data_IF_203437047356
#
_entry.id   IF_203437047356
#
_cell.length_a   1.000
_cell.length_b   1.000
_cell.length_c   1.000
_cell.angle_alpha   90.00
_cell.angle_beta   90.00
_cell.angle_gamma   90.00
#
_symmetry.space_group_name_H-M   'P 1'
#
loop_
_entity.id
_entity.type
_entity.pdbx_description
1 polymer ?
#
# COMPACT_ATOMS: atom_id res chain seq x y z
N UNK A 1 21.19 6.79 20.38
CA UNK A 1 20.70 6.06 19.31
C UNK A 1 20.30 4.45 19.37
N UNK A 2 19.33 4.24 18.57
CA UNK A 2 18.65 2.77 18.47
C UNK A 2 19.42 1.70 17.97
N UNK A 3 19.95 0.51 18.68
CA UNK A 3 20.88 0.08 17.95
C UNK A 3 20.17 -0.79 16.90
N UNK A 4 18.67 -1.21 16.91
CA UNK A 4 17.96 -1.68 16.04
C UNK A 4 17.84 -0.83 14.50
N UNK A 5 17.80 0.61 14.85
CA UNK A 5 17.88 1.59 13.67
C UNK A 5 19.26 1.62 12.86
N UNK A 6 20.39 1.31 13.59
CA UNK A 6 21.66 1.21 13.02
C UNK A 6 21.84 0.22 12.30
N UNK A 7 21.29 -1.12 12.73
CA UNK A 7 21.36 -1.95 11.94
C UNK A 7 20.62 -2.19 10.61
N UNK A 8 19.49 -1.64 10.89
CA UNK A 8 18.76 -1.29 9.54
C UNK A 8 19.22 -0.48 8.75
N UNK A 9 19.79 0.67 9.09
CA UNK A 9 20.56 1.84 8.72
C UNK A 9 21.38 1.07 7.51
N UNK A 10 22.87 0.02 8.39
CA UNK A 10 23.34 -0.70 8.26
C UNK A 10 23.47 -1.50 6.34
N UNK A 11 22.10 -2.31 6.89
CA UNK A 11 21.68 -3.47 5.64
C UNK A 11 21.38 -3.18 4.85
N UNK A 12 20.61 -1.36 4.78
CA UNK A 12 19.87 -0.93 3.31
C UNK A 12 20.87 0.17 2.82
N UNK A 13 21.70 0.67 3.16
CA UNK A 13 22.23 1.64 3.13
C UNK A 13 22.81 0.85 1.71
N UNK A 14 23.20 1.94 0.36
CA UNK A 14 23.90 1.38 -0.77
C UNK A 14 22.94 0.42 -1.73
N UNK A 15 21.90 0.14 -1.53
CA UNK A 15 21.15 -0.98 -1.80
C UNK A 15 20.44 -0.12 -2.93
N UNK A 16 20.47 -0.42 -4.68
CA UNK A 16 19.90 -0.35 -5.50
C UNK A 16 18.29 -0.36 -5.09
N UNK A 17 17.56 0.63 -5.22
CA UNK A 17 15.76 0.17 -5.81
C UNK A 17 15.92 -0.57 -6.74
N UNK A 18 14.73 -2.03 -6.80
CA UNK A 18 14.13 -2.80 -7.41
C UNK A 18 12.62 -3.05 -7.94
N UNK A 19 11.88 -2.13 -6.98
CA UNK A 19 10.43 -1.79 -7.59
C UNK A 19 9.97 -0.41 -6.28
N UNK A 20 9.09 0.37 -6.59
CA UNK A 20 8.41 1.77 -5.90
C UNK A 20 7.19 1.35 -6.39
N UNK A 21 6.13 1.08 -5.47
CA UNK A 21 4.64 1.07 -5.61
C UNK A 21 3.66 1.95 -4.62
N UNK A 22 2.62 2.30 -5.04
CA UNK A 22 1.61 2.53 -3.75
C UNK A 22 0.11 1.45 -4.36
N UNK A 23 0.50 0.84 -3.21
CA UNK A 23 -0.70 -0.62 -3.48
C UNK A 23 -2.13 0.17 -2.50
N UNK A 24 -2.72 -0.99 -2.17
CA UNK A 24 -3.80 -0.84 -1.67
C UNK A 24 -3.76 -0.26 -0.53
N UNK A 25 -5.11 1.15 -0.66
CA UNK A 25 -5.07 2.13 1.15
C UNK A 25 -4.09 2.54 1.15
N UNK A 26 -3.33 3.63 0.08
CA UNK A 26 -2.49 4.13 -0.44
C UNK A 26 -1.34 3.58 0.58
N UNK A 27 -1.05 2.56 0.83
CA UNK A 27 0.94 1.65 1.03
C UNK A 27 1.60 1.84 -0.05
N UNK A 28 2.50 2.29 0.56
CA UNK A 28 3.84 3.06 0.00
C UNK A 28 4.70 1.55 -0.24
N UNK A 29 5.34 0.98 -0.81
CA UNK A 29 6.24 -0.48 -1.07
C UNK A 29 7.08 -0.15 -1.83
N UNK A 30 8.65 -0.21 -1.04
CA UNK A 30 9.71 0.10 -1.61
C UNK A 30 10.73 -1.17 -1.50
N UNK A 31 11.13 -1.94 -2.74
CA UNK A 31 12.20 -2.89 -3.07
C UNK A 31 13.32 -2.70 -2.70
N UNK A 32 14.17 -2.96 -2.45
CA UNK A 32 15.69 -2.64 -2.52
C UNK A 32 16.60 -3.84 -2.60
N UNK A 33 17.67 -3.95 -3.54
CA UNK A 33 18.80 -5.08 -3.37
C UNK A 33 18.33 -6.00 -4.77
N UNK A 34 18.33 -7.26 -4.65
CA UNK A 34 18.05 -8.31 -5.62
C UNK A 34 16.92 -8.33 -5.88
N UNK A 35 15.81 -8.71 -7.12
CA UNK A 35 15.08 -9.34 -6.93
C UNK A 35 14.90 -10.75 -6.67
N UNK A 36 13.70 -10.84 -5.61
CA UNK A 36 13.31 -12.15 -5.36
C UNK A 36 12.15 -12.97 -5.73
N UNK A 37 11.94 -13.93 -6.81
CA UNK A 37 10.67 -13.91 -7.49
C UNK A 37 10.18 -15.40 -6.24
N UNK A 38 9.16 -15.36 -6.53
CA UNK A 38 7.72 -15.77 -5.65
C UNK A 38 7.96 -17.57 -6.48
N UNK A 39 8.08 -18.47 -5.65
CA UNK A 39 7.96 -19.80 -5.94
C UNK A 39 6.49 -20.42 -6.08
N UNK A 40 4.98 -19.60 -5.85
CA UNK A 40 4.01 -19.98 -5.30
C UNK A 40 3.42 -19.91 -7.26
N UNK A 41 2.65 -21.23 -7.57
CA UNK A 41 1.66 -20.92 -8.85
C UNK A 41 1.31 -19.65 -9.49
N UNK A 42 0.81 -19.27 -8.26
CA UNK A 42 -0.23 -17.83 -8.28
C UNK A 42 0.29 -16.71 -8.87
N UNK A 43 1.82 -16.64 -8.09
CA UNK A 43 2.34 -15.27 -7.90
C UNK A 43 3.62 -15.59 -9.31
N UNK A 44 3.50 -16.30 -9.90
CA UNK A 44 4.33 -16.32 -11.09
C UNK A 44 4.82 -15.28 -11.72
N UNK A 45 6.32 -14.85 -12.11
CA UNK A 45 6.53 -13.27 -12.08
C UNK A 45 6.49 -12.43 -11.78
N UNK A 46 6.15 -12.55 -10.37
CA UNK A 46 6.01 -11.68 -9.22
C UNK A 46 7.80 -11.80 -8.77
N UNK A 47 8.04 -10.45 -7.83
CA UNK A 47 8.94 -10.65 -6.86
C UNK A 47 8.55 -9.51 -6.38
N UNK A 48 9.75 -10.02 -5.55
CA UNK A 48 10.14 -8.64 -3.90
C UNK A 48 11.48 -8.62 -4.18
N UNK A 49 11.85 -7.22 -3.00
CA UNK A 49 13.02 -6.77 -2.71
C UNK A 49 13.84 -8.09 -2.30
N UNK A 50 15.30 -8.05 -2.36
CA UNK A 50 15.85 -8.51 -1.05
C UNK A 50 16.04 -7.98 0.82
N UNK A 51 15.67 -6.84 0.28
CA UNK A 51 14.77 -6.24 1.64
C UNK A 51 13.81 -5.19 1.02
N UNK A 52 12.35 -5.33 1.96
CA UNK A 52 11.33 -4.96 1.57
C UNK A 52 10.48 -3.72 2.91
N UNK A 53 10.62 -2.52 2.09
CA UNK A 53 10.02 -1.70 3.07
C UNK A 53 8.49 -1.28 2.93
N UNK A 54 7.50 -1.10 4.27
CA UNK A 54 6.20 -1.02 3.55
C UNK A 54 5.26 -0.31 5.00
N UNK A 55 4.90 0.91 4.04
CA UNK A 55 4.25 1.82 4.77
C UNK A 55 2.66 0.95 5.20
N UNK A 56 2.80 0.98 6.47
CA UNK A 56 1.16 0.79 7.10
C UNK A 56 0.39 1.48 7.90
N UNK A 57 0.68 2.04 8.88
CA UNK A 57 -0.13 3.24 9.65
C UNK A 57 0.48 4.77 10.11
N UNK A 58 1.40 4.67 8.34
CA UNK A 58 2.53 5.91 8.38
C UNK A 58 1.87 6.56 7.20
N UNK A 59 2.22 7.95 7.02
CA UNK A 59 1.96 8.57 6.10
C UNK A 59 3.44 8.83 5.11
N UNK A 60 3.61 8.75 3.76
CA UNK A 60 4.76 9.50 3.29
C UNK A 60 4.81 10.27 2.49
N UNK A 61 5.68 10.81 1.51
CA UNK A 61 6.07 11.71 0.67
C UNK A 61 7.37 11.20 -0.25
N UNK A 62 6.88 11.61 -1.65
CA UNK A 62 8.34 11.64 -2.46
C UNK A 62 8.43 13.21 -2.95
N UNK A 63 9.90 13.69 -2.54
CA UNK A 63 10.14 14.83 -3.36
C UNK A 63 11.83 14.57 -3.39
N UNK A 64 12.27 15.63 -5.08
CA UNK A 64 13.41 15.90 -5.35
C UNK A 64 13.62 17.21 -4.87
N UNK A 65 14.69 17.23 -4.27
CA UNK A 65 15.20 18.44 -3.36
C UNK A 65 13.91 19.25 -2.73
N UNK A 66 13.67 20.66 -3.29
CA UNK A 66 12.68 21.37 -2.69
C UNK A 66 11.19 20.70 -3.02
N UNK A 67 10.94 20.19 -4.18
CA UNK A 67 9.87 20.07 -4.87
C UNK A 67 9.16 18.55 -4.40
N UNK A 68 8.20 18.54 -3.81
CA UNK A 68 6.83 17.63 -3.45
C UNK A 68 6.73 17.04 -5.05
N UNK A 69 6.31 15.80 -4.74
CA UNK A 69 6.21 15.21 -6.61
C UNK A 69 4.97 14.45 -5.85
N UNK A 70 4.88 13.60 -4.56
CA UNK A 70 3.57 13.08 -4.75
C UNK A 70 3.19 12.56 -3.08
N UNK A 71 2.45 12.26 -2.17
CA UNK A 71 2.37 11.37 -0.90
C UNK A 71 1.00 10.95 -0.91
N UNK A 72 0.61 10.48 0.40
CA UNK A 72 -0.20 9.84 0.85
C UNK A 72 -1.98 10.16 0.91
N UNK A 73 -1.79 11.45 0.59
CA UNK A 73 -3.19 11.78 0.40
C UNK A 73 -3.51 12.28 -0.81
N UNK A 74 -2.59 12.07 -1.83
CA UNK A 74 -2.77 11.98 -3.32
C UNK A 74 -3.16 10.70 -3.90
N UNK A 75 -4.02 10.67 -5.05
CA UNK A 75 -4.75 9.45 -5.31
C UNK A 75 -3.61 8.79 -5.94
N UNK A 76 -3.72 7.06 -5.48
CA UNK A 76 -2.92 6.40 -5.54
C UNK A 76 -2.69 5.68 -7.39
N UNK A 77 -3.65 6.39 -7.96
CA UNK A 77 -3.30 6.20 -10.01
C UNK A 77 -2.09 7.45 -9.90
N UNK A 78 -2.56 8.60 -9.31
CA UNK A 78 -1.69 9.60 -9.62
C UNK A 78 -0.28 9.48 -9.24
N UNK A 79 0.27 8.93 -7.90
CA UNK A 79 1.46 8.35 -7.45
C UNK A 79 1.72 7.51 -7.80
N UNK A 80 1.40 6.69 -8.93
CA UNK A 80 1.82 5.79 -9.56
C UNK A 80 2.85 5.96 -10.53
N UNK A 81 1.46 6.71 -11.54
CA UNK A 81 1.99 7.39 -12.73
C UNK A 81 3.66 8.32 -12.25
N UNK A 82 3.37 9.12 -11.42
CA UNK A 82 4.66 9.77 -10.91
C UNK A 82 6.05 9.03 -10.88
N UNK A 83 5.54 7.73 -9.83
CA UNK A 83 6.79 6.93 -9.15
C UNK A 83 7.19 6.44 -10.58
N UNK A 84 6.62 5.88 -11.60
CA UNK A 84 6.98 4.92 -12.76
C UNK A 84 8.11 5.96 -13.86
N UNK A 85 7.64 7.29 -13.34
CA UNK A 85 8.64 8.24 -14.64
C UNK A 85 10.04 8.45 -13.34
N UNK A 86 9.70 8.15 -12.34
CA UNK A 86 11.31 8.54 -11.35
C UNK A 86 12.10 6.97 -11.75
N UNK A 87 13.48 8.11 -11.80
CA UNK A 87 15.03 6.58 -10.95
C UNK A 87 15.20 7.14 -9.93
N UNK A 88 15.22 6.04 -9.08
CA UNK A 88 15.45 6.36 -7.73
C UNK A 88 17.43 6.16 -7.64
N UNK A 89 17.51 4.89 -8.12
CA UNK A 89 19.00 4.90 -7.87
C UNK A 89 19.44 4.04 -6.64
N UNK A 90 20.26 4.45 -5.90
CA UNK A 90 20.78 3.45 -4.42
C UNK A 90 20.07 4.27 -3.22
N UNK A 91 20.31 3.94 -2.26
CA UNK A 91 19.98 4.44 -1.06
C UNK A 91 21.51 5.07 -0.75
N UNK A 92 21.68 6.20 -0.28
CA UNK A 92 22.40 7.11 -0.53
C UNK A 92 22.74 7.52 1.13
N UNK A 93 21.95 7.57 1.95
CA UNK A 93 21.23 7.45 3.33
C UNK A 93 20.07 7.20 4.31
N UNK A 94 20.12 7.28 5.04
CA UNK A 94 18.65 6.71 5.67
C UNK A 94 18.96 7.09 7.08
N UNK A 95 17.94 8.32 7.68
CA UNK A 95 17.76 9.16 8.55
C UNK A 95 16.74 8.86 9.64
N UNK A 96 17.03 9.20 10.57
CA UNK A 96 16.38 9.31 11.59
C UNK A 96 15.40 10.43 11.97
N UNK A 97 14.85 10.87 11.60
CA UNK A 97 14.26 12.63 11.59
C UNK A 97 13.92 12.71 13.29
N UNK A 98 12.99 11.77 13.67
CA UNK A 98 12.45 11.54 15.67
C UNK A 98 12.80 10.58 15.63
N UNK A 99 11.80 10.19 16.67
CA UNK A 99 12.24 8.85 17.65
C UNK A 99 11.68 7.95 16.05
N UNK A 100 10.24 7.80 15.54
CA UNK A 100 9.69 7.59 14.73
C UNK A 100 8.89 8.19 13.18
N UNK A 101 9.60 9.15 12.85
CA UNK A 101 9.99 9.99 11.41
C UNK A 101 11.27 8.96 11.04
N UNK A 102 11.34 8.51 9.68
CA UNK A 102 12.32 7.56 9.14
C UNK A 102 12.59 8.64 7.55
N UNK A 103 13.57 9.12 7.15
CA UNK A 103 13.76 9.44 5.85
C UNK A 103 15.01 8.73 4.80
N UNK A 104 14.75 8.19 3.80
CA UNK A 104 15.18 7.45 2.58
C UNK A 104 15.66 8.51 1.76
N UNK A 105 17.27 8.94 1.84
CA UNK A 105 17.93 9.64 0.52
C UNK A 105 18.84 8.87 -0.05
N UNK A 106 18.23 8.93 -1.42
CA UNK A 106 19.00 8.42 -2.77
C UNK A 106 19.87 9.28 -3.52
N UNK A 107 20.82 8.40 -4.32
CA UNK A 107 21.78 9.12 -4.99
C UNK A 107 21.45 9.78 -6.37
N UNK A 108 20.31 9.92 -6.65
CA UNK A 108 19.46 10.43 -7.17
C UNK A 108 19.20 11.86 -7.06
N UNK A 109 19.45 12.15 -5.66
CA UNK A 109 18.61 13.62 -5.15
C UNK A 109 17.09 13.11 -4.42
N UNK A 110 16.60 11.76 -5.07
CA UNK A 110 15.26 11.79 -4.56
C UNK A 110 15.33 11.48 -2.90
N UNK A 111 14.08 12.05 -2.26
CA UNK A 111 13.66 11.78 -1.01
C UNK A 111 12.68 10.82 -0.35
N UNK A 112 12.19 10.19 0.23
CA UNK A 112 11.41 9.57 0.84
C UNK A 112 10.73 9.90 2.47
N UNK A 113 10.36 10.29 2.52
CA UNK A 113 9.60 10.61 4.21
C UNK A 113 8.41 9.47 4.38
N UNK A 114 8.87 9.43 5.93
CA UNK A 114 7.74 8.32 6.30
C UNK A 114 7.49 8.93 7.96
N UNK A 115 5.97 9.57 8.03
CA UNK A 115 6.00 10.09 9.31
C UNK A 115 4.77 9.23 9.70
N UNK A 116 4.96 9.40 11.66
CA UNK A 116 4.03 8.23 12.23
C UNK A 116 2.32 9.16 12.27
N UNK A 117 1.66 8.34 11.58
CA UNK A 117 0.16 8.62 11.91
C UNK A 117 -1.13 8.28 13.40
N UNK A 118 -0.51 6.61 13.73
CA UNK A 118 -1.24 5.92 14.80
C UNK A 118 0.13 5.85 16.09
N UNK A 119 -0.40 5.72 17.28
CA UNK A 119 0.51 5.26 18.59
C UNK A 119 0.45 3.53 18.77
N UNK A 120 -0.52 3.30 17.95
CA UNK A 120 -1.27 1.47 18.61
C UNK A 120 -0.94 0.74 17.48
N UNK A 121 -0.54 1.54 16.18
CA UNK A 121 -0.95 0.45 14.78
C UNK A 121 1.14 0.50 14.45
N UNK A 122 1.61 -0.75 14.08
CA UNK A 122 3.01 -0.73 13.26
C UNK A 122 2.63 0.31 11.85
N UNK A 123 3.97 1.40 12.04
CA UNK A 123 3.98 2.16 11.29
C UNK A 123 4.85 1.95 10.03
N UNK A 124 5.68 1.79 9.84
CA UNK A 124 6.66 0.90 8.96
C UNK A 124 7.18 -0.60 9.24
N UNK A 125 7.26 -1.08 8.46
CA UNK A 125 7.94 -2.73 8.31
C UNK A 125 8.75 -2.47 7.40
N UNK A 126 10.03 -3.55 7.83
CA UNK A 126 11.09 -3.39 6.91
C UNK A 126 11.82 -4.72 7.16
N UNK A 127 11.15 -5.09 5.86
CA UNK A 127 11.66 -7.10 6.23
C UNK A 127 12.93 -7.70 5.12
N UNK A 128 14.03 -8.21 5.55
CA UNK A 128 15.39 -8.76 4.56
C UNK A 128 14.72 -10.13 4.84
N UNK A 129 14.98 -10.74 3.29
CA UNK A 129 14.49 -12.45 3.11
C UNK A 129 15.72 -13.18 3.32
N UNK A 130 16.81 -12.65 3.54
CA UNK A 130 18.18 -13.57 3.47
C UNK A 130 18.45 -13.52 4.81
N UNK A 131 18.18 -12.96 5.75
CA UNK A 131 18.65 -12.48 7.08
C UNK A 131 17.62 -13.38 7.66
N UNK A 132 16.24 -13.18 7.32
CA UNK A 132 14.91 -13.62 8.02
C UNK A 132 14.65 -12.97 9.17
N UNK A 133 14.48 -11.67 8.55
CA UNK A 133 14.58 -10.89 9.72
C UNK A 133 13.38 -9.78 9.59
N UNK A 134 12.27 -9.15 10.51
CA UNK A 134 11.22 -8.21 10.18
C UNK A 134 12.12 -7.25 10.95
N UNK A 135 11.90 -5.60 11.01
CA UNK A 135 11.69 -4.80 11.87
C UNK A 135 10.15 -4.18 11.77
N UNK A 136 9.85 -3.97 12.52
CA UNK A 136 8.59 -2.92 12.86
C UNK A 136 8.65 -1.87 13.68
N UNK A 137 8.29 -1.05 13.38
CA UNK A 137 8.33 0.50 13.95
C UNK A 137 6.63 1.03 14.56
N UNK A 138 6.57 1.01 15.72
CA UNK A 138 6.39 1.47 17.22
C UNK A 138 5.90 2.84 17.22
N UNK A 139 5.17 3.69 17.90
CA UNK A 139 5.61 5.00 18.57
C UNK A 139 6.19 4.83 19.45
N UNK A 140 6.39 3.75 20.07
CA UNK A 140 7.53 3.57 21.48
C UNK A 140 9.03 2.90 20.86
N UNK A 141 9.18 2.59 19.65
CA UNK A 141 10.55 2.38 18.87
C UNK A 141 10.22 0.90 17.79
N UNK A 142 11.84 0.70 17.60
CA UNK A 142 11.96 -0.25 16.66
C UNK A 142 11.52 -1.47 17.45
N UNK A 143 10.84 -2.62 17.20
CA UNK A 143 10.66 -4.34 17.50
C UNK A 143 11.48 -5.09 16.27
N UNK A 144 11.80 -6.36 16.41
CA UNK A 144 13.03 -7.23 15.81
C UNK A 144 11.99 -8.42 15.78
N UNK A 145 11.64 -8.72 14.96
CA UNK A 145 11.22 -10.48 15.01
C UNK A 145 11.90 -11.55 13.87
N UNK A 146 11.33 -12.30 14.25
CA UNK A 146 11.76 -13.69 13.11
C UNK A 146 11.21 -13.67 12.20
N UNK A 147 11.32 -14.14 10.47
CA UNK A 147 10.61 -13.44 9.65
C UNK A 147 9.43 -15.13 9.45
N UNK A 148 10.01 -16.34 10.04
CA UNK A 148 8.75 -17.20 10.47
C UNK A 148 7.90 -16.76 11.61
N UNK A 149 8.16 -16.02 12.14
CA UNK A 149 6.96 -15.42 13.80
C UNK A 149 6.82 -13.79 13.23
N UNK A 150 6.43 -13.27 12.24
CA UNK A 150 6.05 -12.22 11.39
C UNK A 150 5.15 -12.38 10.59
N UNK A 151 4.33 -13.22 11.71
CA UNK A 151 2.63 -13.67 11.22
C UNK A 151 2.16 -12.35 11.25
N UNK A 152 1.56 -11.64 10.02
CA UNK A 152 0.41 -10.98 9.99
C UNK A 152 -0.97 -11.70 10.74
N UNK A 153 -0.52 -12.26 12.10
CA UNK A 153 -1.38 -12.59 13.04
C UNK A 153 -2.31 -10.88 13.09
N UNK A 154 -3.49 -11.50 12.32
CA UNK A 154 -4.26 -10.33 12.92
C UNK A 154 -5.16 -10.05 14.00
N UNK A 155 -4.86 -9.00 15.08
CA UNK A 155 -5.11 -8.93 15.81
C UNK A 155 -6.53 -9.39 16.41
N UNK A 156 -6.71 -9.68 17.38
CA UNK A 156 -8.34 -9.80 18.03
C UNK A 156 -9.40 -9.13 16.94
N UNK A 157 -9.27 -7.63 17.31
CA UNK A 157 -9.89 -6.62 16.58
C UNK A 157 -9.70 -7.10 14.97
N UNK A 158 -9.06 -7.32 14.41
CA UNK A 158 -9.26 -7.54 12.67
C UNK A 158 -9.33 -8.97 12.21
N UNK A 159 -9.44 -10.09 13.37
CA UNK A 159 -10.03 -11.31 13.17
C UNK A 159 -11.47 -11.14 12.99
N UNK A 160 -12.07 -11.06 14.09
CA UNK A 160 -13.52 -10.43 14.35
C UNK A 160 -13.80 -9.66 13.05
N UNK A 161 -13.34 -8.48 12.36
CA UNK A 161 -13.37 -7.52 11.19
C UNK A 161 -13.02 -8.19 9.81
N UNK A 162 -12.40 -8.92 9.83
CA UNK A 162 -12.05 -9.82 8.64
C UNK A 162 -13.65 -10.65 8.50
N UNK A 163 -13.08 -11.41 9.59
CA UNK A 163 -14.56 -12.74 9.58
C UNK A 163 -16.12 -11.91 9.12
N UNK A 164 -16.14 -11.09 9.93
CA UNK A 164 -17.40 -10.00 9.52
C UNK A 164 -17.57 -9.48 8.37
N UNK A 165 -16.47 -9.35 7.57
CA UNK A 165 -15.94 -8.92 6.25
C UNK A 165 -16.20 -9.72 5.17
N UNK A 166 -15.81 -10.99 5.52
CA UNK A 166 -16.05 -12.45 4.38
C UNK A 166 -17.54 -12.85 4.60
N UNK A 167 -17.98 -12.86 5.60
CA UNK A 167 -19.68 -13.23 6.03
C UNK A 167 -20.49 -12.09 5.03
N UNK A 168 -20.07 -11.29 5.27
CA UNK A 168 -20.85 -9.89 4.72
C UNK A 168 -20.66 -10.35 3.21
N UNK A 169 -19.17 -10.56 2.34
CA UNK A 169 -19.01 -10.72 0.98
C UNK A 169 -19.79 -12.28 0.76
N UNK A 170 -19.79 -12.76 1.15
CA UNK A 170 -20.32 -14.61 1.24
C UNK A 170 -21.96 -13.94 0.43
N UNK A 171 -22.66 -12.91 1.14
CA UNK A 171 -24.16 -12.68 1.09
C UNK A 171 -23.96 -11.71 -0.23
N UNK A 172 -22.93 -10.92 0.19
CA UNK A 172 -23.47 -9.79 -0.88
C UNK A 172 -22.96 -10.33 -2.64
N UNK A 173 -21.72 -10.96 -2.10
CA UNK A 173 -21.57 -11.50 -3.95
C UNK A 173 -22.38 -12.45 -4.44
N UNK A 174 -23.78 -12.58 -3.63
CA UNK A 174 -24.50 -13.44 -4.72
C UNK A 174 -25.78 -12.62 -4.83
N UNK A 175 -25.97 -11.40 -4.01
CA UNK A 175 -27.02 -10.54 -4.61
C UNK A 175 -26.45 -9.05 -5.37
N UNK A 176 -25.48 -8.87 -5.73
CA UNK A 176 -24.78 -7.91 -5.97
C UNK A 176 -24.38 -8.32 -7.65
N UNK A 177 -25.27 -7.47 -8.64
CA UNK A 177 -25.36 -7.97 -9.63
C UNK A 177 -23.47 -7.99 -10.49
N UNK A 178 -23.07 -9.13 -10.78
CA UNK A 178 -21.60 -9.21 -11.69
C UNK A 178 -22.21 -9.20 -13.34
N UNK A 179 -21.67 -7.97 -14.40
CA UNK A 179 -21.52 -7.78 -15.48
C UNK A 179 -20.39 -7.61 -15.72
N UNK A 180 -19.41 -8.49 -16.41
CA UNK A 180 -18.17 -8.50 -16.49
C UNK A 180 -18.41 -7.58 -17.52
N UNK A 181 -17.35 -6.52 -18.03
CA UNK A 181 -16.96 -5.56 -18.64
C UNK A 181 -15.77 -4.99 -18.76
N UNK A 182 -15.21 -4.57 -19.40
CA UNK A 182 -13.87 -4.08 -19.45
C UNK A 182 -14.15 -2.35 -18.66
N UNK A 183 -15.74 -2.05 -18.65
CA UNK A 183 -15.49 -0.71 -17.84
C UNK A 183 -16.32 -1.46 -16.42
N UNK A 184 -15.43 -1.16 -15.67
CA UNK A 184 -15.74 -1.78 -14.47
C UNK A 184 -16.32 -0.21 -13.21
N UNK A 185 -16.47 -0.69 -12.41
CA UNK A 185 -17.54 0.15 -11.30
C UNK A 185 -16.54 0.94 -10.65
N UNK A 186 -15.11 0.65 -10.57
CA UNK A 186 -14.39 1.28 -9.44
C UNK A 186 -13.41 2.69 -10.42
N UNK A 187 -13.65 2.48 -11.32
CA UNK A 187 -13.11 3.38 -12.84
C UNK A 187 -14.61 4.26 -12.71
N UNK A 188 -15.48 4.44 -12.89
CA UNK A 188 -16.73 4.96 -12.95
C UNK A 188 -16.94 6.02 -11.70
N UNK A 189 -17.27 7.47 -12.38
CA UNK A 189 -17.17 8.24 -11.57
C UNK A 189 -18.24 8.86 -10.04
N UNK A 190 -19.54 7.84 -10.57
CA UNK A 190 -20.57 8.13 -9.69
C UNK A 190 -20.63 6.77 -8.42
N UNK A 191 -19.34 5.89 -8.69
CA UNK A 191 -19.02 5.20 -8.00
C UNK A 191 -18.36 5.27 -6.34
N UNK A 192 -18.86 5.17 -5.24
CA UNK A 192 -19.20 5.78 -4.07
C UNK A 192 -18.50 4.03 -3.39
N UNK A 193 -16.82 3.81 -3.30
CA UNK A 193 -16.13 2.90 -2.03
C UNK A 193 -17.15 2.97 -0.74
N UNK A 194 -17.35 1.64 -0.17
CA UNK A 194 -17.57 2.00 0.67
C UNK A 194 -16.33 1.48 2.14
N UNK A 195 -16.41 2.79 3.04
CA UNK A 195 -15.24 2.42 4.33
C UNK A 195 -15.47 1.59 4.95
N UNK A 196 -14.06 0.90 5.08
CA UNK A 196 -14.51 -0.38 6.02
C UNK A 196 -13.14 -1.19 5.86
N UNK A 197 -13.21 -2.34 6.20
CA UNK A 197 -12.05 -3.40 6.11
C UNK A 197 -12.10 -4.40 5.45
N UNK A 198 -11.16 -5.02 4.92
CA UNK A 198 -10.78 -6.52 4.09
C UNK A 198 -11.79 -6.44 2.42
N UNK A 199 -12.92 -7.13 2.70
CA UNK A 199 -14.00 -7.56 1.52
C UNK A 199 -14.59 -6.28 1.35
N UNK A 200 -14.85 -5.51 2.66
CA UNK A 200 -15.95 -4.21 2.09
C UNK A 200 -15.21 -3.30 1.27
N UNK A 201 -13.93 -3.41 0.78
CA UNK A 201 -13.38 -2.62 -0.07
C UNK A 201 -14.09 -3.18 -1.58
N UNK A 202 -14.40 -3.99 -1.87
CA UNK A 202 -15.08 -4.89 -3.11
C UNK A 202 -15.71 -3.95 -3.59
N UNK A 203 -16.43 -3.37 -2.50
CA UNK A 203 -17.74 -2.72 -2.97
C UNK A 203 -18.17 -1.25 -2.64
N UNK A 204 -19.08 -0.74 -3.15
CA UNK A 204 -19.18 0.87 -3.19
C UNK A 204 -21.23 1.08 -3.63
N UNK A 205 -21.51 2.32 -3.25
CA UNK A 205 -22.51 2.68 -3.76
C UNK A 205 -22.44 3.28 -4.98
N UNK A 206 -23.82 2.97 -6.33
CA UNK A 206 -23.91 3.56 -7.38
C UNK A 206 -25.05 5.38 -7.00
N UNK A 207 -24.08 6.46 -7.56
CA UNK A 207 -24.83 7.21 -7.47
C UNK A 207 -25.06 8.39 -8.84
N UNK A 208 -25.44 7.40 -9.27
CA UNK A 208 -25.70 7.76 -11.25
C UNK A 208 -27.05 7.67 -11.18
N UNK A 209 -27.73 8.72 -11.16
CA UNK A 209 -29.53 8.48 -11.41
C UNK A 209 -30.15 7.79 -12.86
N UNK A 210 -28.96 8.02 -13.71
CA UNK A 210 -29.25 7.21 -15.14
C UNK A 210 -29.34 5.62 -15.00
N UNK A 211 -28.31 4.95 -13.60
CA UNK A 211 -28.49 4.07 -13.81
C UNK A 211 -29.57 3.18 -13.32
N UNK A 212 -29.89 1.79 -13.44
CA UNK A 212 -30.61 1.15 -12.79
C UNK A 212 -29.80 0.88 -11.65
N UNK A 213 -28.67 0.92 -10.95
CA UNK A 213 -28.22 0.52 -9.94
C UNK A 213 -28.22 1.88 -9.13
N UNK A 214 -28.99 3.10 -9.46
CA UNK A 214 -28.67 3.86 -8.57
C UNK A 214 -28.90 4.09 -7.09
N UNK A 215 -28.13 4.24 -6.00
CA UNK A 215 -28.46 3.80 -4.82
C UNK A 215 -28.17 2.88 -3.92
N UNK A 216 -28.11 1.72 -4.80
CA UNK A 216 -28.04 0.14 -4.39
C UNK A 216 -26.17 -0.29 -4.60
N UNK A 217 -25.55 -1.22 -3.42
CA UNK A 217 -24.64 -1.67 -3.62
C UNK A 217 -24.29 -2.35 -4.64
N UNK A 218 -22.72 -2.26 -5.09
CA UNK A 218 -22.06 -3.13 -6.44
C UNK A 218 -21.33 -2.83 -6.20
N UNK A 219 -20.03 -4.17 -6.93
CA UNK A 219 -18.71 -4.55 -7.00
C UNK A 219 -18.19 -3.58 -7.24
N UNK A 220 -16.86 -3.73 -6.67
CA UNK A 220 -15.65 -3.06 -7.97
C UNK A 220 -15.88 -3.54 -9.12
N UNK A 221 -16.08 -4.46 -9.41
CA UNK A 221 -15.82 -5.18 -10.66
C UNK A 221 -17.00 -5.22 -11.51
N UNK A 222 -18.30 -4.90 -10.95
CA UNK A 222 -19.03 -4.60 -11.81
C UNK A 222 -19.32 -3.46 -12.78
N UNK A 223 -20.34 -3.45 -13.71
CA UNK A 223 -20.62 -2.34 -14.37
C UNK A 223 -21.61 -2.24 -14.66
N UNK A 224 -21.97 -1.27 -16.00
CA UNK A 224 -23.32 -1.03 -16.41
C UNK A 224 -23.03 -0.21 -17.40
N UNK A 225 -23.96 -0.05 -18.48
CA UNK A 225 -24.51 0.91 -19.41
C UNK A 225 -24.36 2.45 -19.23
N UNK A 226 -24.15 3.03 -18.08
CA UNK A 226 -24.68 4.24 -18.43
C UNK A 226 -23.00 4.59 -17.20
N UNK A 227 -22.32 3.87 -17.04
CA UNK A 227 -20.28 4.04 -16.44
C UNK A 227 -20.05 5.42 -18.03
N UNK A 228 -19.68 6.05 -16.46
CA UNK A 228 -19.21 7.51 -17.44
C UNK A 228 -17.59 7.46 -16.28
N UNK A 229 -16.14 7.95 -17.14
CA UNK A 229 -15.19 8.24 -16.50
C UNK A 229 -15.35 10.04 -16.17
N UNK A 230 -14.37 10.26 -15.25
CA UNK A 230 -14.43 11.81 -15.55
C UNK A 230 -14.22 12.82 -16.14
N UNK A 231 -13.65 12.21 -17.70
CA UNK A 231 -13.28 13.25 -18.82
C UNK A 231 -14.82 13.13 -19.25
N UNK A 232 -15.99 12.07 -19.48
CA UNK A 232 -17.33 12.38 -19.85
C UNK A 232 -17.88 13.34 -19.11
N UNK A 233 -17.21 13.93 -17.97
CA UNK A 233 -18.53 14.98 -17.38
C UNK A 233 -18.50 16.33 -17.41
N UNK A 234 -17.26 16.39 -18.53
CA UNK A 234 -16.58 17.99 -19.24
C UNK A 234 -16.73 17.44 -20.74
#
# INVERSE_FOLDING_TARGET
MNAKFEEIRKNITGLDHCYIRVGYGGKLRLGLGNKIYYKHPRLQGKFYGEWDISSLSCSWRIADGKKLLCGYDDEVKFCNEVIESLHFGRISEVIQLSFFDIRLVFNSGKIIDYFLQSKEDVSLVISGEKEKVTYELFSDGWEKTSSKESSSKLTRIEEVLSSLSENCHNRWNRVVNHVESDLQCNTCFYFRGLDGHFYFWDYGICSNEDSMFDGKLVSINSSCTCHKELKDIF
#
